data_IF_318186553165
#
_entry.id   IF_318186553165
#
_cell.length_a   1.000
_cell.length_b   1.000
_cell.length_c   1.000
_cell.angle_alpha   90.00
_cell.angle_beta   90.00
_cell.angle_gamma   90.00
#
_symmetry.space_group_name_H-M   'P 1'
#
loop_
_entity.id
_entity.type
_entity.pdbx_description
1 polymer ?
#
# COMPACT_ATOMS: atom_id res chain seq x y z
N UNK A 1 4.95 11.33 24.10
CA UNK A 1 5.16 11.87 22.71
C UNK A 1 6.45 11.53 22.26
N UNK A 2 6.59 10.81 21.24
CA UNK A 2 7.71 10.67 20.88
C UNK A 2 8.25 11.64 19.96
N UNK A 3 9.49 11.46 19.37
CA UNK A 3 10.33 13.32 18.89
C UNK A 3 9.56 13.23 17.51
N UNK A 4 9.52 12.28 17.03
CA UNK A 4 8.95 12.75 15.68
C UNK A 4 7.44 12.89 15.77
N UNK A 5 6.72 12.54 16.36
CA UNK A 5 5.16 13.42 16.66
C UNK A 5 5.56 14.65 16.89
N UNK A 6 6.27 15.01 18.03
CA UNK A 6 6.19 16.47 18.39
C UNK A 6 6.88 17.09 17.30
N UNK A 7 8.27 16.55 16.33
CA UNK A 7 8.18 17.25 15.48
C UNK A 7 7.36 17.52 14.20
N UNK A 8 6.95 16.31 13.91
CA UNK A 8 5.66 16.67 13.06
C UNK A 8 4.70 17.76 13.57
N UNK A 9 4.06 17.17 14.60
CA UNK A 9 3.00 18.44 15.17
C UNK A 9 3.31 19.78 15.14
N UNK A 10 4.73 20.06 15.11
CA UNK A 10 5.72 21.48 15.20
C UNK A 10 5.48 21.96 14.07
N UNK A 11 5.83 21.52 13.33
CA UNK A 11 6.60 21.64 11.42
C UNK A 11 5.34 22.08 10.97
N UNK A 12 4.19 21.54 11.52
CA UNK A 12 2.67 21.90 10.49
C UNK A 12 1.91 23.08 11.46
N UNK A 13 2.55 22.97 12.58
CA UNK A 13 1.90 24.36 13.52
C UNK A 13 2.06 25.43 13.40
N UNK A 14 3.98 25.05 13.15
CA UNK A 14 4.74 26.40 13.02
C UNK A 14 4.84 26.90 12.02
N UNK A 15 4.71 26.25 10.80
CA UNK A 15 4.99 26.35 8.75
C UNK A 15 6.92 26.07 8.67
N UNK A 16 7.36 25.48 9.82
CA UNK A 16 9.06 25.98 9.66
C UNK A 16 9.86 25.08 8.94
N UNK A 17 9.21 24.51 7.79
CA UNK A 17 9.58 23.79 6.37
C UNK A 17 10.71 24.09 6.05
N UNK A 18 11.64 25.42 5.52
CA UNK A 18 12.31 25.94 5.34
C UNK A 18 13.26 25.79 6.47
N UNK A 19 13.76 25.72 7.63
CA UNK A 19 13.85 25.46 8.39
C UNK A 19 15.17 24.04 9.02
N UNK A 20 14.11 22.99 8.05
CA UNK A 20 14.45 21.96 8.54
C UNK A 20 15.04 21.40 7.27
N UNK A 21 16.64 20.80 7.51
CA UNK A 21 16.81 19.55 6.11
C UNK A 21 16.25 18.85 5.48
N UNK A 22 16.37 18.12 4.52
CA UNK A 22 15.69 16.83 3.68
C UNK A 22 15.81 15.71 4.42
N UNK A 23 17.30 15.55 5.01
CA UNK A 23 17.42 14.41 5.57
C UNK A 23 16.63 14.04 7.17
N UNK A 24 16.39 15.27 7.55
CA UNK A 24 15.74 15.59 9.14
C UNK A 24 13.95 15.45 8.73
N UNK A 25 13.39 15.21 7.65
CA UNK A 25 12.16 15.69 6.95
C UNK A 25 12.20 13.91 6.41
N UNK A 26 13.13 13.83 6.26
CA UNK A 26 13.13 12.34 5.38
C UNK A 26 12.78 11.64 6.35
N UNK A 27 13.33 11.61 8.04
CA UNK A 27 12.97 10.79 9.07
C UNK A 27 11.47 10.77 9.39
N UNK A 28 10.77 11.97 9.30
CA UNK A 28 9.42 11.99 9.62
C UNK A 28 8.46 11.28 8.54
N UNK A 29 8.76 11.55 7.85
CA UNK A 29 7.89 10.65 6.30
C UNK A 29 8.48 9.11 6.98
N UNK A 30 9.30 8.82 6.92
CA UNK A 30 10.06 7.37 7.06
C UNK A 30 9.03 6.77 8.35
N UNK A 31 8.76 7.40 9.88
CA UNK A 31 8.22 7.09 10.87
C UNK A 31 6.59 6.85 10.50
N UNK A 32 6.11 7.70 9.50
CA UNK A 32 4.81 8.34 9.87
C UNK A 32 4.29 6.69 8.53
N UNK A 33 5.46 6.40 7.68
CA UNK A 33 5.28 5.46 6.84
C UNK A 33 5.32 4.53 7.76
N UNK A 34 6.19 3.97 8.56
CA UNK A 34 6.40 2.87 9.51
C UNK A 34 5.00 2.66 10.45
N UNK A 35 4.40 3.72 10.92
CA UNK A 35 3.32 3.66 11.35
C UNK A 35 1.95 3.41 10.42
N UNK A 36 1.42 4.00 9.37
CA UNK A 36 0.64 3.74 8.58
C UNK A 36 0.68 2.23 8.23
N UNK A 37 1.92 1.59 7.92
CA UNK A 37 1.73 0.10 7.34
C UNK A 37 2.06 -0.70 8.66
N UNK A 38 2.57 -0.09 10.01
CA UNK A 38 2.30 -0.99 11.34
C UNK A 38 0.82 -1.04 11.66
N UNK A 39 0.41 -2.28 12.30
CA UNK A 39 -1.14 -2.58 12.96
C UNK A 39 -1.06 -1.37 13.73
N UNK A 40 -0.62 -0.79 14.34
CA UNK A 40 -0.58 0.52 15.43
C UNK A 40 -1.58 1.88 14.99
N UNK A 41 -1.49 1.85 13.97
CA UNK A 41 -2.37 3.06 12.64
C UNK A 41 -2.19 4.60 13.49
N UNK A 42 -1.02 4.94 14.27
CA UNK A 42 -0.78 6.04 14.83
C UNK A 42 -0.24 7.09 14.03
N UNK A 43 -0.79 7.36 12.58
CA UNK A 43 0.08 8.17 11.78
C UNK A 43 0.10 10.32 12.63
N UNK A 44 1.04 10.32 12.62
CA UNK A 44 1.41 11.98 13.04
C UNK A 44 0.53 12.81 12.34
N UNK A 45 0.45 12.97 10.92
CA UNK A 45 0.21 13.85 10.18
C UNK A 45 -1.22 12.92 9.20
N UNK A 46 -2.02 14.04 8.62
CA UNK A 46 -3.26 13.96 8.24
C UNK A 46 -2.63 13.40 6.56
N UNK A 47 -3.46 12.51 6.00
CA UNK A 47 -3.22 12.50 4.62
C UNK A 47 -2.86 13.74 4.12
N UNK A 48 -3.57 14.59 3.80
CA UNK A 48 -2.73 16.14 3.25
C UNK A 48 -1.97 16.48 3.89
N UNK A 49 -1.36 16.57 5.04
CA UNK A 49 0.12 16.63 5.49
C UNK A 49 0.77 15.67 5.32
N UNK A 50 1.23 14.50 5.30
CA UNK A 50 1.94 13.26 4.53
C UNK A 50 2.21 13.86 3.03
N UNK A 51 0.65 13.89 2.56
CA UNK A 51 1.07 14.32 0.76
C UNK A 51 1.96 15.71 0.64
N UNK A 52 1.45 16.75 1.71
CA UNK A 52 2.46 18.00 1.38
C UNK A 52 3.66 17.60 1.77
N UNK A 53 3.62 17.01 2.71
CA UNK A 53 5.54 16.65 3.66
C UNK A 53 6.36 16.17 2.60
N UNK A 54 5.18 14.87 1.80
CA UNK A 54 6.39 14.02 0.91
C UNK A 54 6.62 15.00 -0.70
N UNK A 55 5.70 15.71 -1.10
CA UNK A 55 6.31 16.58 -2.39
C UNK A 55 7.39 17.55 -2.21
N UNK A 56 7.06 17.97 -0.43
CA UNK A 56 8.25 19.16 -0.69
C UNK A 56 9.77 18.59 -0.15
N UNK A 57 9.64 17.53 0.30
CA UNK A 57 10.54 16.69 0.64
C UNK A 57 11.17 16.12 -0.74
N UNK A 58 10.42 15.64 -1.67
CA UNK A 58 10.77 15.40 -2.96
C UNK A 58 11.28 15.78 -4.01
N UNK A 59 11.00 17.17 -3.83
CA UNK A 59 11.54 18.32 -4.52
C UNK A 59 12.83 18.49 -4.11
N UNK A 60 13.40 18.53 -3.00
CA UNK A 60 14.71 18.67 -2.23
C UNK A 60 15.70 17.35 -2.59
N UNK A 61 15.46 16.28 -2.97
CA UNK A 61 16.03 14.76 -2.56
C UNK A 61 15.66 13.97 -3.37
N UNK A 62 14.79 14.22 -4.84
CA UNK A 62 14.29 12.86 -5.62
C UNK A 62 14.97 11.71 -5.61
N UNK A 63 16.22 12.10 -5.53
CA UNK A 63 17.11 10.37 -6.03
C UNK A 63 17.52 9.92 -4.84
N UNK A 64 16.89 9.78 -3.84
CA UNK A 64 16.66 9.65 -2.05
C UNK A 64 16.08 7.82 -2.56
N UNK A 65 16.73 6.67 -1.52
CA UNK A 65 15.84 5.85 -1.74
C UNK A 65 14.26 5.55 -1.16
N UNK A 66 13.67 6.74 -0.38
CA UNK A 66 12.72 6.69 0.21
C UNK A 66 11.51 6.74 -1.47
N UNK A 67 12.04 7.56 -2.27
CA UNK A 67 11.21 7.99 -3.26
C UNK A 67 11.36 7.18 -4.19
N UNK A 68 12.66 6.47 -4.36
CA UNK A 68 12.76 5.29 -5.41
C UNK A 68 12.60 3.90 -4.83
N UNK A 69 12.10 3.76 -3.62
CA UNK A 69 11.82 2.49 -3.04
C UNK A 69 10.65 2.66 -2.81
N UNK A 70 9.70 1.28 -3.47
CA UNK A 70 8.39 0.81 -3.41
C UNK A 70 7.71 -0.18 -2.40
N UNK A 71 7.06 0.15 -1.48
CA UNK A 71 7.29 -0.59 -0.13
C UNK A 71 7.73 -0.48 1.26
N UNK A 72 6.90 -1.21 2.66
CA UNK A 72 8.12 -1.51 3.10
C UNK A 72 8.72 -2.79 3.42
N UNK A 73 9.55 -3.14 4.22
CA UNK A 73 10.16 -4.48 4.56
C UNK A 73 8.78 -5.05 5.21
N UNK A 74 9.21 -6.30 4.77
CA UNK A 74 8.05 -7.37 4.96
C UNK A 74 8.22 -8.23 6.35
N UNK A 75 7.43 -7.94 7.40
CA UNK A 75 7.72 -8.51 8.86
C UNK A 75 7.50 -10.35 8.37
N UNK A 76 8.93 -10.88 8.85
CA UNK A 76 8.66 -12.51 8.20
C UNK A 76 9.57 -13.13 7.20
N UNK A 77 9.86 -14.21 7.02
CA UNK A 77 9.96 -14.67 5.49
C UNK A 77 9.69 -14.24 4.64
N UNK A 78 11.05 -13.31 3.88
CA UNK A 78 10.63 -12.60 2.27
C UNK A 78 10.44 -13.71 1.27
N UNK A 79 9.49 -13.55 0.62
CA UNK A 79 10.05 -14.37 -1.14
C UNK A 79 10.13 -13.95 -1.84
N UNK A 80 11.08 -13.81 -2.90
CA UNK A 80 10.90 -13.38 -4.30
C UNK A 80 9.50 -13.48 -5.18
N UNK A 81 9.02 -12.16 -5.68
CA UNK A 81 7.98 -12.58 -5.91
C UNK A 81 8.23 -12.91 -7.44
N UNK A 82 6.98 -13.47 -8.37
CA UNK A 82 7.53 -14.13 -9.61
C UNK A 82 6.93 -12.46 -10.80
N UNK A 83 6.63 -11.65 -10.03
CA UNK A 83 5.94 -10.44 -10.83
C UNK A 83 6.53 -9.23 -9.90
N UNK A 84 7.28 -8.15 -10.65
CA UNK A 84 7.18 -6.85 -9.82
C UNK A 84 5.94 -6.22 -9.07
N UNK A 85 5.61 -6.01 -8.13
CA UNK A 85 4.63 -5.24 -7.73
C UNK A 85 4.84 -3.72 -7.50
N UNK A 86 5.06 -2.90 -8.34
CA UNK A 86 5.51 -1.32 -8.17
C UNK A 86 3.74 -0.87 -7.72
N UNK A 87 4.13 0.47 -7.50
CA UNK A 87 3.13 1.60 -7.08
C UNK A 87 2.62 1.81 -8.60
N UNK A 88 1.34 2.75 -8.17
CA UNK A 88 0.66 3.17 -9.24
C UNK A 88 1.08 4.65 -9.40
N UNK A 89 1.17 5.37 -10.20
CA UNK A 89 1.80 6.82 -10.95
C UNK A 89 1.04 7.52 -10.15
N UNK A 90 0.90 8.61 -9.82
CA UNK A 90 0.09 9.84 -9.39
C UNK A 90 -0.28 10.86 -10.20
N UNK A 91 -1.02 11.22 -10.82
CA UNK A 91 -1.17 12.14 -12.02
C UNK A 91 -2.14 13.54 -11.27
N UNK A 92 -1.72 14.79 -10.86
CA UNK A 92 -2.59 15.62 -10.39
C UNK A 92 -3.34 16.08 -12.05
N UNK A 93 -4.35 16.86 -11.81
CA UNK A 93 -5.07 17.66 -12.92
C UNK A 93 -4.24 18.67 -13.90
N UNK A 94 -3.51 19.37 -13.03
CA UNK A 94 -2.44 20.32 -13.45
C UNK A 94 -1.43 19.34 -14.43
N UNK A 95 -1.41 17.92 -14.71
CA UNK A 95 -0.14 17.25 -15.17
C UNK A 95 -0.98 16.25 -15.88
N UNK A 96 -2.52 16.28 -16.31
CA UNK A 96 -2.99 15.56 -17.22
C UNK A 96 -2.63 15.62 -18.48
N UNK A 97 -2.35 16.79 -19.05
CA UNK A 97 -2.05 17.15 -20.12
C UNK A 97 -0.65 16.00 -20.78
N UNK A 98 -0.01 16.49 -19.56
CA UNK A 98 1.62 16.11 -19.89
C UNK A 98 1.84 14.24 -19.64
N UNK A 99 0.49 13.91 -18.81
CA UNK A 99 0.55 12.79 -18.94
C UNK A 99 -0.04 12.23 -19.55
N UNK A 100 -0.80 12.56 -20.33
CA UNK A 100 -1.25 12.37 -21.91
C UNK A 100 -0.35 11.77 -22.96
N UNK A 101 0.54 13.07 -22.56
CA UNK A 101 1.44 13.46 -23.88
C UNK A 101 2.44 12.29 -23.92
N UNK A 102 3.16 11.97 -22.38
CA UNK A 102 4.33 11.16 -22.07
C UNK A 102 3.85 9.98 -22.32
N UNK A 103 2.84 9.41 -22.30
CA UNK A 103 2.28 7.82 -22.91
C UNK A 103 1.72 7.78 -23.75
N UNK A 104 1.73 8.40 -24.87
CA UNK A 104 0.82 8.85 -26.63
C UNK A 104 -0.64 8.45 -26.51
N UNK A 105 -1.16 8.54 -25.13
CA UNK A 105 -2.83 8.52 -24.85
C UNK A 105 -4.07 9.75 -26.25
N UNK A 106 -3.38 10.37 -26.88
CA UNK A 106 -4.39 10.99 -27.66
C UNK A 106 -4.69 10.49 -28.34
N UNK A 107 -5.90 10.08 -28.35
CA UNK A 107 -7.06 9.30 -29.18
C UNK A 107 -7.54 7.90 -28.61
N UNK A 108 -6.54 7.66 -28.08
CA UNK A 108 -6.80 5.95 -27.04
C UNK A 108 -8.28 6.35 -26.66
N UNK A 109 -8.52 5.15 -26.35
CA UNK A 109 -9.79 4.70 -25.34
C UNK A 109 -8.85 4.43 -23.96
N UNK A 110 -9.46 5.06 -22.58
CA UNK A 110 -8.66 5.13 -21.86
C UNK A 110 -10.02 4.15 -20.54
N UNK A 111 -9.46 3.35 -19.85
CA UNK A 111 -10.66 3.13 -18.63
C UNK A 111 -10.37 3.34 -17.34
N UNK A 112 -11.41 3.76 -16.51
CA UNK A 112 -11.36 4.80 -15.61
C UNK A 112 -12.17 4.27 -14.51
N UNK A 113 -11.42 3.44 -13.46
CA UNK A 113 -11.97 2.95 -12.33
C UNK A 113 -11.57 3.64 -10.63
N UNK A 114 -12.25 3.22 -9.83
CA UNK A 114 -12.14 3.75 -8.30
C UNK A 114 -10.94 3.02 -8.38
N UNK A 115 -9.56 3.60 -6.96
CA UNK A 115 -8.85 3.37 -6.63
C UNK A 115 -8.70 2.86 -5.35
N UNK A 116 -8.93 1.60 -5.22
CA UNK A 116 -9.64 0.70 -4.12
C UNK A 116 -8.52 0.87 -3.17
N UNK A 117 -8.74 1.08 -1.80
CA UNK A 117 -8.31 1.21 -1.25
C UNK A 117 -7.70 -0.24 0.28
N UNK A 118 -6.77 -1.09 0.38
CA UNK A 118 -6.77 -2.42 0.81
C UNK A 118 -5.24 -2.86 0.63
N UNK A 119 -4.67 -4.29 0.40
CA UNK A 119 -3.29 -4.59 0.71
C UNK A 119 -3.35 -5.01 -0.80
N UNK A 120 -2.28 -4.89 -1.35
CA UNK A 120 -1.74 -5.62 -2.66
C UNK A 120 -2.16 -7.10 -2.74
N UNK A 121 -2.82 -7.98 -3.42
CA UNK A 121 -2.36 -9.22 -3.62
C UNK A 121 -2.26 -9.95 -4.77
N UNK A 122 -1.14 -11.10 -5.12
CA UNK A 122 -0.88 -11.45 -6.56
C UNK A 122 -1.14 -13.10 -5.96
N UNK A 123 -2.01 -13.60 -7.33
CA UNK A 123 -2.73 -14.96 -7.17
C UNK A 123 -1.95 -15.68 -8.23
N UNK A 124 -1.12 -16.97 -8.35
CA UNK A 124 -0.34 -17.29 -9.39
C UNK A 124 -1.63 -18.97 -9.41
N UNK A 125 -1.45 -19.21 -10.62
CA UNK A 125 -2.49 -20.14 -10.88
C UNK A 125 -1.32 -20.96 -12.09
N UNK A 126 -1.54 -22.34 -11.92
CA UNK A 126 -1.07 -23.28 -12.57
C UNK A 126 -1.40 -23.53 -13.82
N UNK A 127 -0.33 -24.15 -15.17
CA UNK A 127 -1.08 -24.58 -16.69
C UNK A 127 -2.05 -25.24 -16.59
N UNK A 128 -2.77 -25.57 -15.66
CA UNK A 128 -4.22 -26.46 -15.43
C UNK A 128 -4.82 -25.50 -15.03
N UNK A 129 -4.58 -24.17 -14.52
CA UNK A 129 -5.74 -23.13 -14.02
C UNK A 129 -6.04 -24.05 -11.72
N UNK A 130 -4.99 -24.29 -11.88
CA UNK A 130 -5.08 -24.89 -10.02
C UNK A 130 -4.39 -23.78 -9.54
N UNK A 131 -4.79 -23.20 -8.14
CA UNK A 131 -4.74 -21.78 -7.52
C UNK A 131 -2.88 -22.69 -6.87
N UNK A 132 -2.07 -22.06 -6.60
CA UNK A 132 -0.66 -22.05 -6.53
C UNK A 132 -0.28 -21.88 -5.31
N UNK A 133 -0.11 -20.34 -5.12
CA UNK A 133 0.48 -19.66 -4.08
C UNK A 133 -0.13 -18.21 -4.62
N UNK A 134 -0.18 -17.63 -3.38
CA UNK A 134 -0.01 -16.20 -3.37
C UNK A 134 0.53 -15.17 -2.51
N UNK A 135 0.72 -13.89 -3.06
CA UNK A 135 2.11 -12.90 -2.38
C UNK A 135 1.49 -11.84 -1.92
N UNK A 136 1.46 -11.50 -0.70
CA UNK A 136 1.40 -9.82 -0.66
C UNK A 136 2.54 -9.13 -1.04
N UNK A 137 2.37 -8.03 -1.57
CA UNK A 137 3.28 -6.84 -1.42
C UNK A 137 4.28 -6.60 -0.15
N UNK A 138 5.43 -6.67 -0.16
CA UNK A 138 6.48 -6.39 0.76
C UNK A 138 7.02 -4.87 0.02
N UNK A 139 8.48 -4.94 -0.30
CA UNK A 139 8.75 -4.27 -1.89
C UNK A 139 8.68 -4.20 -2.90
N UNK A 140 9.24 -3.76 -3.74
CA UNK A 140 8.95 -3.96 -5.38
C UNK A 140 9.14 -5.36 -6.25
N UNK A 141 10.03 -6.38 -5.55
CA UNK A 141 10.68 -7.66 -5.89
C UNK A 141 10.64 -8.97 -4.75
N UNK A 142 10.17 -8.12 -3.70
CA UNK A 142 9.73 -9.55 -2.33
C UNK A 142 8.48 -8.97 -1.77
N UNK A 143 8.16 -10.16 -1.03
CA UNK A 143 6.69 -10.22 -0.43
C UNK A 143 6.53 -11.48 0.58
N UNK A 144 5.49 -11.32 1.25
CA UNK A 144 5.14 -12.46 1.96
C UNK A 144 3.99 -13.60 1.62
N UNK A 145 4.19 -14.81 1.75
CA UNK A 145 3.20 -15.88 1.51
C UNK A 145 2.10 -15.83 1.92
N UNK A 146 0.84 -15.36 1.40
CA UNK A 146 -0.45 -15.18 2.04
C UNK A 146 -1.58 -16.41 1.28
N UNK A 147 -1.08 -17.38 0.95
CA UNK A 147 -1.84 -18.55 0.09
C UNK A 147 -2.81 -18.76 1.25
N UNK A 148 -2.70 -19.26 2.67
CA UNK A 148 -3.40 -19.35 3.19
C UNK A 148 -4.45 -18.63 3.63
N UNK A 149 -4.70 -17.31 3.31
CA UNK A 149 -5.45 -16.19 3.78
C UNK A 149 -6.38 -16.29 2.28
N UNK A 150 -5.79 -16.58 1.21
CA UNK A 150 -6.47 -16.14 -0.22
C UNK A 150 -7.24 -17.75 -0.73
N UNK A 151 -6.58 -18.49 -0.13
CA UNK A 151 -7.60 -19.76 -0.35
C UNK A 151 -8.98 -19.77 0.50
N UNK A 152 -8.86 -18.67 1.53
CA UNK A 152 -10.17 -19.06 2.20
C UNK A 152 -11.28 -17.33 1.54
N UNK A 153 -10.78 -17.10 1.01
CA UNK A 153 -11.15 -15.72 -0.03
C UNK A 153 -12.70 -16.38 -0.94
N UNK A 154 -13.71 -16.18 -0.52
CA UNK A 154 -14.87 -16.65 -1.84
C UNK A 154 -14.73 -16.04 -3.40
N UNK A 155 -13.94 -14.18 -3.00
CA UNK A 155 -13.46 -14.33 -4.63
C UNK A 155 -12.63 -14.59 -5.07
N UNK A 156 -11.55 -15.70 -4.32
CA UNK A 156 -10.65 -16.29 -4.92
C UNK A 156 -10.92 -17.68 -5.96
N UNK A 157 -11.26 -17.33 -7.13
CA UNK A 157 -11.46 -19.01 -7.04
C UNK A 157 -10.32 -20.29 -7.24
N UNK A 158 -10.80 -21.64 -6.69
CA UNK A 158 -9.95 -22.44 -6.67
C UNK A 158 -9.21 -23.26 -7.84
N UNK A 159 -9.62 -22.73 -8.96
CA UNK A 159 -9.41 -23.07 -10.17
C UNK A 159 -9.91 -21.89 -11.14
N UNK A 160 -9.33 -21.72 -12.65
CA UNK A 160 -9.65 -20.96 -13.90
C UNK A 160 -9.85 -22.38 -14.80
N UNK A 161 -10.60 -22.12 -15.55
CA UNK A 161 -11.32 -22.86 -16.92
C UNK A 161 -10.77 -22.10 -17.99
N UNK A 162 -10.15 -23.51 -19.07
CA UNK A 162 -9.63 -22.62 -20.20
C UNK A 162 -8.54 -22.18 -20.12
N UNK A 163 -7.56 -22.34 -19.09
CA UNK A 163 -5.76 -21.70 -19.46
C UNK A 163 -5.17 -22.93 -19.64
N UNK A 164 -4.00 -22.45 -20.33
CA UNK A 164 -3.09 -23.55 -21.00
C UNK A 164 -1.90 -23.34 -20.74
N UNK A 165 -1.73 -22.01 -19.82
CA UNK A 165 -0.68 -21.78 -18.80
C UNK A 165 -0.05 -20.85 -17.59
N UNK A 166 0.86 -20.72 -17.06
CA UNK A 166 0.69 -20.27 -15.63
C UNK A 166 0.31 -19.07 -16.29
N UNK A 167 -1.05 -18.48 -15.16
CA UNK A 167 -1.45 -17.12 -15.25
C UNK A 167 -1.65 -16.61 -13.25
N UNK A 168 -0.96 -15.14 -13.95
CA UNK A 168 -1.08 -14.57 -12.36
C UNK A 168 -1.30 -13.54 -12.30
N UNK A 169 -2.64 -13.65 -11.54
CA UNK A 169 -3.36 -12.36 -11.35
C UNK A 169 -2.74 -11.65 -10.37
N UNK A 170 -3.32 -9.90 -10.04
CA UNK A 170 -2.66 -9.11 -9.10
C UNK A 170 -4.20 -8.15 -9.34
N UNK A 171 -4.03 -7.87 -8.21
CA UNK A 171 -5.20 -7.54 -7.24
C UNK A 171 -5.38 -6.79 -6.14
N UNK A 172 -6.20 -6.38 -5.39
CA UNK A 172 -6.48 -5.38 -3.74
C UNK A 172 -7.41 -6.27 -3.39
N UNK A 173 -7.01 -6.46 -2.10
CA UNK A 173 -7.60 -7.38 -0.74
C UNK A 173 -8.27 -6.17 -0.34
N UNK A 174 -9.56 -6.64 -0.06
CA UNK A 174 -10.45 -5.30 0.65
C UNK A 174 -11.60 -5.29 1.79
N UNK A 175 -12.10 -5.46 2.01
CA UNK A 175 -13.03 -5.02 3.09
C UNK A 175 -14.24 -3.89 2.49
N UNK A 176 -15.28 -4.79 1.96
CA UNK A 176 -16.99 -4.03 2.07
C UNK A 176 -16.73 -3.22 3.26
N UNK A 177 -17.17 -1.94 3.23
CA UNK A 177 -17.59 -0.92 4.33
C UNK A 177 -18.26 -1.60 5.15
N UNK A 178 -19.39 -2.20 4.97
CA UNK A 178 -20.66 -2.78 5.67
C UNK A 178 -19.86 -3.63 6.94
N UNK A 179 -19.74 -4.76 5.71
CA UNK A 179 -18.53 -6.14 6.21
C UNK A 179 -17.65 -5.78 7.22
N UNK A 180 -17.08 -4.50 7.10
CA UNK A 180 -15.71 -3.71 7.71
C UNK A 180 -16.61 -3.59 9.49
N UNK A 181 -17.46 -2.72 9.26
CA UNK A 181 -18.33 -1.83 10.68
C UNK A 181 -18.96 -3.30 11.30
N UNK A 182 -19.23 -4.06 10.72
CA UNK A 182 -19.99 -5.37 11.22
C UNK A 182 -18.43 -5.80 12.11
N UNK A 183 -17.22 -6.40 11.22
CA UNK A 183 -16.25 -6.61 12.09
C UNK A 183 -15.99 -6.60 13.35
N UNK A 184 -15.71 -4.85 12.79
CA UNK A 184 -14.73 -3.92 14.12
C UNK A 184 -15.40 -3.77 15.12
N UNK A 185 -16.75 -4.10 15.55
CA UNK A 185 -17.55 -4.55 16.50
C UNK A 185 -17.03 -6.01 17.09
N UNK A 186 -17.28 -7.17 16.33
CA UNK A 186 -16.80 -8.50 16.85
C UNK A 186 -15.95 -8.47 17.44
N UNK A 187 -14.48 -8.28 16.58
CA UNK A 187 -12.89 -8.62 16.24
C UNK A 187 -12.22 -7.59 17.27
N UNK A 188 -11.30 -8.25 17.94
CA UNK A 188 -10.78 -7.29 18.36
C UNK A 188 -9.40 -7.56 18.19
N UNK A 189 -8.05 -6.60 18.37
CA UNK A 189 -6.86 -6.93 18.11
C UNK A 189 -6.21 -7.64 19.05
N UNK A 190 -5.11 -7.85 19.10
CA UNK A 190 -4.44 -8.73 20.15
C UNK A 190 -3.70 -7.86 21.10
N UNK A 191 -3.71 -6.92 20.58
CA UNK A 191 -3.64 -5.45 21.54
C UNK A 191 -4.93 -4.90 22.33
N UNK A 192 -5.55 -5.76 22.10
CA UNK A 192 -7.44 -4.98 22.67
C UNK A 192 -8.03 -4.02 22.03
N UNK A 193 -7.04 -3.23 20.91
CA UNK A 193 -7.63 -2.13 20.15
C UNK A 193 -8.43 -2.87 18.93
N UNK A 194 -9.45 -1.94 18.75
CA UNK A 194 -10.18 -2.15 17.53
C UNK A 194 -9.54 -1.49 15.94
N UNK A 195 -9.59 -1.72 15.38
CA UNK A 195 -9.80 -1.71 13.85
C UNK A 195 -9.91 0.21 13.03
N UNK A 196 -8.97 0.81 13.38
CA UNK A 196 -9.61 2.04 12.75
C UNK A 196 -10.41 2.28 11.39
N UNK A 197 -9.98 1.48 10.33
CA UNK A 197 -10.09 1.92 8.85
C UNK A 197 -10.33 0.32 8.52
N UNK A 198 -11.05 0.16 7.29
CA UNK A 198 -11.30 -1.30 6.58
C UNK A 198 -9.53 -1.69 5.82
N UNK A 199 -9.03 -1.01 5.40
CA UNK A 199 -7.43 -1.23 4.88
C UNK A 199 -6.43 -2.11 5.62
N UNK A 200 -6.36 -1.21 7.50
CA UNK A 200 -5.64 -1.56 8.12
C UNK A 200 -6.21 -3.43 8.93
N UNK A 201 -7.52 -3.28 8.70
CA UNK A 201 -7.99 -4.78 8.83
C UNK A 201 -7.78 -5.80 7.87
N UNK A 202 -7.98 -5.16 6.76
CA UNK A 202 -7.05 -5.97 5.78
C UNK A 202 -5.71 -6.61 5.71
N UNK A 203 -5.00 -5.62 6.24
CA UNK A 203 -3.48 -5.35 6.99
C UNK A 203 -3.29 -6.43 7.97
N UNK A 204 -3.93 -6.72 9.04
CA UNK A 204 -4.28 -6.90 10.19
C UNK A 204 -4.00 -8.34 10.15
N UNK A 205 -5.72 -9.05 9.11
CA UNK A 205 -5.82 -10.41 9.02
C UNK A 205 -4.86 -10.76 8.14
N UNK A 206 -4.51 -9.96 7.02
CA UNK A 206 -2.86 -10.73 5.90
C UNK A 206 -2.04 -10.84 6.65
N UNK A 207 -1.84 -10.33 7.99
CA UNK A 207 -0.43 -10.32 8.65
C UNK A 207 -0.45 -11.27 9.93
N UNK A 208 -1.77 -11.96 10.27
CA UNK A 208 -2.00 -12.80 11.33
C UNK A 208 -1.61 -14.26 10.28
N UNK A 209 -0.75 -14.54 11.38
CA UNK A 209 -0.19 -16.25 11.66
C UNK A 209 -1.40 -17.34 11.86
#
# INVERSE_FOLDING_TARGET
MNKYESAALSLFKDQTFDEWDAPNLLEILLECNSLYESDNDESYLTDGQYDFLYQYVYAQAPSDKFFTGVGSDVRGEKIKLPFTMGSLDQVYVGDMSKWISTWNLTGEKIAISDKLDGTSGMAVFDKTGKFQIAYRRGNVVEGADISRHMRKMRSVPKSLHGVTETITVRGENIFEVSSFRYLRNTFTRKDGKKYKNPRNMVGGVMNAS
#
